data_IF_916037300334
#
_entry.id   IF_916037300334
#
_cell.length_a   1.000
_cell.length_b   1.000
_cell.length_c   1.000
_cell.angle_alpha   90.00
_cell.angle_beta   90.00
_cell.angle_gamma   90.00
#
_symmetry.space_group_name_H-M   'P 1'
#
loop_
_entity.id
_entity.type
_entity.pdbx_description
1 polymer ?
#
# COMPACT_ATOMS: atom_id res chain seq x y z
N UNK A 1 2.92 13.84 -8.38
CA UNK A 1 1.29 13.55 -7.86
C UNK A 1 1.31 12.26 -7.06
N UNK A 2 0.03 12.34 -5.68
CA UNK A 2 0.28 11.23 -5.11
C UNK A 2 0.27 9.89 -5.21
N UNK A 3 0.40 8.82 -5.31
CA UNK A 3 0.56 7.50 -5.87
C UNK A 3 0.21 6.28 -4.38
N UNK A 4 -0.38 5.32 -5.10
CA UNK A 4 -0.11 4.49 -4.24
C UNK A 4 0.68 3.16 -4.20
N UNK A 5 1.36 2.55 -3.21
CA UNK A 5 2.27 2.10 -3.20
C UNK A 5 1.54 0.86 -2.29
N UNK A 6 1.54 -0.26 -2.63
CA UNK A 6 1.26 -1.13 -2.14
C UNK A 6 2.59 -2.32 -1.22
N UNK A 7 2.84 -2.63 -0.18
CA UNK A 7 3.55 -3.51 0.35
C UNK A 7 3.43 -4.66 0.54
N UNK A 8 3.20 -6.08 -0.47
CA UNK A 8 2.29 -7.15 -0.29
C UNK A 8 3.12 -8.32 -0.11
N UNK A 9 2.28 -9.47 -0.31
CA UNK A 9 3.29 -10.70 -0.49
C UNK A 9 2.26 -11.82 -1.52
N UNK A 10 3.49 -12.75 -2.17
CA UNK A 10 2.61 -13.05 -3.19
C UNK A 10 2.45 -15.03 -2.56
N UNK A 11 2.82 -14.72 -1.10
CA UNK A 11 2.42 -16.04 0.08
C UNK A 11 1.42 -15.86 0.32
N UNK A 12 0.50 -17.26 1.31
CA UNK A 12 -0.79 -17.23 1.56
C UNK A 12 -0.91 -16.87 2.67
N UNK A 13 -1.33 -15.30 2.46
CA UNK A 13 -2.18 -14.64 3.64
C UNK A 13 -3.46 -14.00 3.45
N UNK A 14 -3.91 -14.19 4.56
CA UNK A 14 -5.81 -13.90 4.48
C UNK A 14 -6.00 -12.85 4.49
N UNK A 15 -4.99 -11.54 4.93
CA UNK A 15 -5.16 -9.90 4.58
C UNK A 15 -4.88 -9.83 3.15
N UNK A 16 -3.87 -10.42 2.57
CA UNK A 16 -3.63 -10.16 0.84
C UNK A 16 -5.13 -10.66 0.06
N UNK A 17 -5.59 -11.76 0.63
CA UNK A 17 -6.34 -11.91 0.26
C UNK A 17 -7.77 -10.91 -0.14
N UNK A 18 -7.97 -10.56 1.74
CA UNK A 18 -9.02 -9.41 1.65
C UNK A 18 -8.44 -8.57 0.74
N UNK A 19 -7.74 -7.41 0.67
CA UNK A 19 -6.75 -6.97 -0.33
C UNK A 19 -7.06 -6.80 -1.64
N UNK A 20 -7.03 -8.25 -2.35
CA UNK A 20 -7.33 -8.24 -4.04
C UNK A 20 -9.19 -8.22 -3.73
N UNK A 21 -9.30 -9.38 -2.65
CA UNK A 21 -10.88 -8.85 -3.46
C UNK A 21 -11.56 -7.44 -3.33
N UNK A 22 -10.87 -6.43 -2.15
CA UNK A 22 -11.24 -5.22 -2.16
C UNK A 22 -10.84 -4.67 -3.67
N UNK A 23 -9.69 -4.61 -3.95
CA UNK A 23 -9.04 -4.16 -5.49
C UNK A 23 -9.87 -4.22 -6.62
N UNK A 24 -10.31 -5.83 -6.63
CA UNK A 24 -11.69 -6.20 -7.39
C UNK A 24 -12.89 -5.19 -7.62
N UNK A 25 -13.24 -5.17 -6.26
CA UNK A 25 -14.52 -4.56 -6.25
C UNK A 25 -14.51 -3.03 -6.54
N UNK A 26 -12.79 -2.15 -6.46
CA UNK A 26 -12.50 -1.18 -6.27
C UNK A 26 -11.61 -1.34 -6.91
N UNK A 27 -11.29 -0.93 -8.74
CA UNK A 27 -10.49 -0.70 -9.69
C UNK A 27 -9.55 0.07 -8.87
N UNK A 28 -8.39 0.01 -9.13
CA UNK A 28 -7.90 1.79 -8.86
C UNK A 28 -5.92 1.53 -9.79
N UNK A 29 -5.52 2.58 -9.61
CA UNK A 29 -3.75 2.15 -9.79
C UNK A 29 -3.34 2.48 -9.02
N UNK A 30 -2.38 1.25 -8.60
CA UNK A 30 -1.37 1.34 -7.76
C UNK A 30 0.12 0.33 -8.06
N UNK A 31 1.07 0.56 -7.43
CA UNK A 31 2.33 0.05 -7.48
C UNK A 31 2.13 -1.39 -6.26
N UNK A 32 2.56 -2.03 -6.55
CA UNK A 32 3.25 -4.03 -6.05
C UNK A 32 4.11 -4.10 -5.60
N UNK A 33 5.19 -3.77 -4.00
CA UNK A 33 6.36 -4.35 -4.23
C UNK A 33 5.94 -5.92 -3.27
N UNK A 34 6.31 -7.00 -3.95
CA UNK A 34 6.40 -8.14 -3.27
C UNK A 34 7.44 -8.33 -2.15
N UNK A 35 7.18 -8.62 -0.71
CA UNK A 35 8.22 -8.56 0.34
C UNK A 35 8.98 -9.84 0.47
N UNK A 36 8.49 -10.87 -0.15
CA UNK A 36 8.63 -12.13 0.00
C UNK A 36 9.69 -12.13 -1.29
N UNK A 37 9.90 -10.99 -1.82
CA UNK A 37 11.12 -11.55 -3.88
C UNK A 37 11.82 -9.99 -3.56
N UNK A 38 11.42 -8.73 -2.69
CA UNK A 38 12.28 -8.48 -2.84
C UNK A 38 12.52 -7.82 -1.24
N UNK A 39 14.07 -7.81 -0.57
CA UNK A 39 14.89 -7.79 0.71
C UNK A 39 14.63 -5.86 1.28
N UNK A 40 14.88 -5.26 0.40
CA UNK A 40 14.52 -3.70 0.43
C UNK A 40 12.91 -3.83 0.61
N UNK A 41 12.27 -3.86 0.19
CA UNK A 41 10.89 -4.08 0.35
C UNK A 41 10.35 -4.41 1.90
N UNK A 42 10.95 -5.96 2.02
CA UNK A 42 10.76 -6.69 3.50
C UNK A 42 11.49 -5.59 4.08
N UNK A 43 12.91 -5.35 4.70
CA UNK A 43 13.30 -4.12 5.66
C UNK A 43 12.39 -2.88 5.83
N UNK A 44 12.06 -2.24 4.47
CA UNK A 44 10.98 -1.31 5.09
C UNK A 44 9.51 -1.62 5.52
N UNK A 45 9.18 -2.45 5.34
CA UNK A 45 8.10 -2.90 6.22
C UNK A 45 8.47 -3.31 7.61
N UNK A 46 9.51 -3.73 7.84
CA UNK A 46 9.80 -4.35 9.29
C UNK A 46 10.29 -3.53 10.11
N UNK A 47 11.08 -2.23 9.01
CA UNK A 47 11.44 -1.07 10.13
C UNK A 47 9.94 -0.13 10.59
N UNK A 48 9.12 0.08 9.47
CA UNK A 48 8.33 0.76 9.83
C UNK A 48 7.08 0.31 10.69
N UNK A 49 6.82 -1.23 10.89
CA UNK A 49 5.75 -1.79 11.52
C UNK A 49 6.21 -3.01 12.67
N UNK A 50 8.02 -2.90 12.74
CA UNK A 50 8.15 -4.24 13.43
C UNK A 50 8.22 -5.59 13.11
N UNK A 51 7.16 -5.98 11.99
CA UNK A 51 6.52 -6.93 11.82
C UNK A 51 7.04 -7.17 9.91
N UNK A 52 6.21 -8.13 9.44
CA UNK A 52 6.32 -8.72 8.04
C UNK A 52 4.88 -8.50 7.53
N UNK A 53 4.12 -6.99 8.15
CA UNK A 53 2.91 -6.70 7.95
C UNK A 53 2.10 -6.50 6.96
N UNK A 54 1.46 -7.31 6.09
CA UNK A 54 0.98 -6.70 4.96
C UNK A 54 -0.47 -7.19 5.38
N UNK A 55 -1.54 -6.51 3.52
CA UNK A 55 -0.90 -5.54 3.27
C UNK A 55 -0.36 -4.02 3.69
N UNK A 56 0.79 -3.21 3.76
CA UNK A 56 1.07 -2.09 4.11
C UNK A 56 0.69 -1.11 2.85
N UNK A 57 -0.64 -0.23 3.09
CA UNK A 57 -0.55 0.94 2.13
C UNK A 57 0.14 1.96 2.49
N UNK A 58 0.90 2.54 1.18
CA UNK A 58 2.20 3.75 1.66
C UNK A 58 1.68 5.26 0.50
N UNK A 59 1.26 6.27 0.63
CA UNK A 59 1.21 7.18 -0.39
C UNK A 59 2.49 7.92 -0.53
N UNK A 60 3.12 7.42 -1.90
CA UNK A 60 4.41 8.24 -2.49
C UNK A 60 4.22 9.06 -3.53
N UNK A 61 5.49 9.87 -3.50
CA UNK A 61 5.35 10.72 -4.02
C UNK A 61 4.86 10.15 -5.46
N UNK A 62 5.70 9.53 -6.07
CA UNK A 62 5.73 8.46 -7.25
C UNK A 62 5.41 6.74 -7.15
N UNK A 63 6.06 6.56 -8.18
CA UNK A 63 6.16 4.86 -8.54
C UNK A 63 7.15 4.00 -7.94
N UNK A 64 7.79 5.17 -6.48
CA UNK A 64 8.93 5.00 -6.19
C UNK A 64 8.30 3.94 -4.40
N UNK A 65 9.87 4.06 -3.63
CA UNK A 65 9.51 2.98 -2.39
C UNK A 65 9.20 3.82 -1.09
N UNK A 66 9.15 5.35 -1.23
CA UNK A 66 9.53 5.47 0.36
C UNK A 66 7.84 6.70 0.03
N UNK A 67 7.18 6.83 1.39
CA UNK A 67 6.52 7.77 1.35
C UNK A 67 6.28 9.25 1.27
N UNK A 68 5.52 9.97 0.61
CA UNK A 68 6.09 11.31 0.61
C UNK A 68 5.70 12.59 2.05
N UNK A 69 5.72 11.75 2.87
CA UNK A 69 5.83 11.92 4.26
C UNK A 69 5.85 10.82 5.06
N UNK A 70 7.15 11.28 6.35
CA UNK A 70 7.49 10.02 7.09
C UNK A 70 6.30 9.86 8.05
N UNK A 71 6.32 8.39 7.88
CA UNK A 71 4.28 8.08 8.73
C UNK A 71 4.63 8.46 10.19
N UNK A 72 3.87 8.81 11.16
CA UNK A 72 3.98 8.68 12.51
C UNK A 72 4.50 7.47 12.94
N UNK A 73 5.17 7.20 13.92
CA UNK A 73 5.84 6.48 14.42
C UNK A 73 4.33 5.40 15.29
N UNK A 74 4.73 4.17 15.30
CA UNK A 74 3.73 2.90 15.44
C UNK A 74 4.00 2.83 17.16
N UNK A 75 2.63 2.90 17.74
CA UNK A 75 3.00 2.97 19.45
C UNK A 75 2.29 1.93 19.89
N UNK A 76 2.16 1.26 19.06
CA UNK A 76 0.74 0.31 19.55
C UNK A 76 0.50 -0.65 18.98
N UNK A 77 -0.82 -1.25 18.77
CA UNK A 77 -1.39 -2.45 17.87
C UNK A 77 -1.02 -2.05 16.01
N UNK A 78 -0.83 -2.89 15.23
CA UNK A 78 0.05 -2.62 13.80
C UNK A 78 -1.14 -2.43 12.92
N UNK A 79 -2.16 -3.83 13.29
CA UNK A 79 -3.18 -3.68 12.22
C UNK A 79 -4.46 -2.77 12.59
N UNK A 80 -4.91 -1.88 11.42
CA UNK A 80 -5.49 -0.37 10.90
C UNK A 80 -5.19 0.15 11.31
N UNK A 81 -4.05 0.20 11.84
CA UNK A 81 -3.29 1.72 12.01
C UNK A 81 -3.09 2.62 11.23
N UNK A 82 -4.19 3.76 10.71
CA UNK A 82 -3.50 4.75 10.10
C UNK A 82 -2.72 5.99 10.74
N UNK A 83 -1.53 5.92 9.93
CA UNK A 83 -0.17 7.19 10.44
C UNK A 83 0.08 7.89 9.62
N UNK A 84 -0.91 8.53 8.89
CA UNK A 84 -0.63 9.66 8.18
C UNK A 84 -0.77 9.64 6.56
N UNK A 85 0.16 9.05 6.07
CA UNK A 85 0.59 8.64 4.95
C UNK A 85 1.29 6.76 5.06
N UNK A 86 0.65 5.98 5.98
CA UNK A 86 0.65 4.51 5.92
C UNK A 86 -0.55 4.36 6.45
N UNK A 87 -0.95 3.07 5.90
CA UNK A 87 -2.07 2.56 6.62
C UNK A 87 -1.80 1.02 6.40
N UNK A 88 -1.46 0.18 7.61
CA UNK A 88 -1.18 -1.36 7.77
C UNK A 88 -1.84 -2.35 8.14
N UNK A 89 -2.17 -3.10 7.24
CA UNK A 89 -3.55 -4.04 7.48
C UNK A 89 -4.71 -4.16 7.69
N UNK A 90 -5.12 -2.86 6.77
CA UNK A 90 -6.74 -2.27 6.46
C UNK A 90 -7.86 -3.15 7.49
N UNK A 91 -8.44 -2.97 7.63
CA UNK A 91 -9.95 -3.75 7.93
C UNK A 91 -10.80 -2.78 6.90
N UNK A 92 -11.93 -3.68 6.58
CA UNK A 92 -13.17 -3.02 6.29
C UNK A 92 -13.19 -1.75 6.14
N UNK A 93 -13.29 -1.34 4.93
CA UNK A 93 -13.46 0.42 4.93
C UNK A 93 -12.39 1.42 5.01
N UNK A 94 -11.49 0.30 5.66
CA UNK A 94 -10.08 1.89 5.95
C UNK A 94 -9.33 1.75 4.50
N UNK A 95 -9.66 1.34 3.62
CA UNK A 95 -8.66 1.59 2.67
C UNK A 95 -9.48 2.66 1.81
N UNK A 96 -10.92 2.59 1.69
CA UNK A 96 -11.84 3.59 0.85
C UNK A 96 -11.43 5.36 1.30
N UNK A 97 -11.63 4.82 3.16
CA UNK A 97 -11.16 6.34 3.75
C UNK A 97 -9.97 7.07 3.43
N UNK A 98 -8.72 6.02 3.83
CA UNK A 98 -7.56 6.61 3.12
C UNK A 98 -7.56 6.99 2.27
N UNK A 99 -7.55 6.05 1.23
CA UNK A 99 -7.29 6.65 -0.54
C UNK A 99 -7.85 8.19 -0.87
N UNK A 100 -9.33 8.33 0.35
CA UNK A 100 -10.21 9.54 -0.32
C UNK A 100 -9.74 10.90 0.37
N UNK A 101 -9.30 11.03 1.37
CA UNK A 101 -8.31 11.58 2.23
C UNK A 101 -6.87 11.70 1.87
N UNK A 102 -6.39 10.93 0.95
CA UNK A 102 -5.13 11.05 -0.17
C UNK A 102 -5.29 12.00 -1.57
N UNK A 103 -6.83 11.53 -1.99
CA UNK A 103 -6.95 12.17 -3.18
C UNK A 103 -6.76 11.04 -4.13
N UNK A 104 -6.13 9.27 -3.85
CA UNK A 104 -6.16 8.34 -5.13
C UNK A 104 -7.19 8.07 -5.19
N UNK A 105 -7.91 8.21 -6.53
CA UNK A 105 -8.69 7.52 -7.66
C UNK A 105 -9.07 6.69 -7.44
N UNK A 106 -10.15 5.65 -6.71
CA UNK A 106 -10.50 4.15 -7.38
C UNK A 106 -11.97 4.40 -7.44
N UNK A 107 -12.00 3.24 -8.46
CA UNK A 107 -13.84 2.92 -8.86
C UNK A 107 -14.49 2.47 -7.99
N UNK A 108 -15.97 1.75 -8.50
CA UNK A 108 -16.56 1.29 -7.37
C UNK A 108 -17.38 1.81 -6.44
N UNK A 109 -18.03 1.15 -5.19
CA UNK A 109 -18.72 1.67 -4.32
C UNK A 109 -17.91 2.55 -3.51
N UNK A 110 -18.19 4.11 -3.44
CA UNK A 110 -17.48 5.01 -2.81
C UNK A 110 -16.63 5.89 -3.32
N UNK A 111 -16.22 4.91 -4.84
CA UNK A 111 -15.35 5.99 -5.50
C UNK A 111 -16.07 6.32 -6.80
N UNK A 112 -15.40 7.02 -8.41
CA UNK A 112 -15.45 7.12 -9.23
C UNK A 112 -15.67 5.64 -9.95
N UNK A 113 -17.22 5.54 -10.69
CA UNK A 113 -17.51 4.21 -11.36
C UNK A 113 -17.16 4.52 -12.88
N UNK A 114 -16.04 5.59 -13.27
CA UNK A 114 -15.02 5.56 -14.87
C UNK A 114 -14.35 5.21 -14.47
N UNK A 115 -13.45 4.86 -13.46
CA UNK A 115 -12.08 4.45 -13.12
C UNK A 115 -11.98 2.51 -13.34
N UNK A 116 -11.40 1.90 -14.58
CA UNK A 116 -11.46 1.04 -14.51
C UNK A 116 -9.79 0.54 -14.20
N UNK A 117 -9.51 1.15 -13.69
CA UNK A 117 -7.88 1.02 -13.47
C UNK A 117 -7.27 -0.51 -13.17
N UNK A 118 -5.76 -0.65 -14.11
CA UNK A 118 -5.34 -2.04 -13.48
C UNK A 118 -4.21 -1.62 -12.35
N UNK A 119 -4.42 -2.81 -12.04
CA UNK A 119 -2.48 -2.88 -10.62
C UNK A 119 -1.36 -2.69 -11.79
N UNK A 120 -0.37 -2.26 -11.34
CA UNK A 120 1.17 -2.25 -12.55
C UNK A 120 1.79 -2.99 -10.94
N UNK A 121 1.95 -4.54 -11.33
CA UNK A 121 2.94 -5.25 -10.61
C UNK A 121 4.16 -4.76 -10.97
N UNK A 122 5.30 -4.58 -10.00
CA UNK A 122 6.82 -4.42 -10.30
C UNK A 122 7.41 -5.45 -9.46
N UNK A 123 8.77 -6.12 -10.06
CA UNK A 123 9.75 -6.76 -9.48
C UNK A 123 10.24 -5.29 -9.56
N UNK A 124 10.22 -4.27 -8.18
CA UNK A 124 11.33 -2.78 -8.31
C UNK A 124 12.75 -3.76 -8.05
N UNK A 125 13.26 -3.18 -9.01
CA UNK A 125 14.87 -3.01 -9.10
C UNK A 125 15.17 -1.78 -8.26
N UNK A 126 15.34 -1.65 -6.89
CA UNK A 126 15.77 -0.08 -6.41
C UNK A 126 16.56 0.74 -7.00
N UNK A 127 16.13 1.80 -7.89
CA UNK A 127 16.59 2.81 -8.03
C UNK A 127 17.63 3.08 -7.22
N UNK A 128 19.01 2.71 -6.50
CA UNK A 128 19.98 3.43 -5.42
C UNK A 128 20.01 4.67 -6.19
N UNK A 129 19.92 5.59 -4.89
CA UNK A 129 20.29 7.02 -5.30
C UNK A 129 21.29 7.19 -6.18
N UNK A 130 21.43 8.00 -7.27
CA UNK A 130 22.19 8.32 -8.36
C UNK A 130 23.82 9.19 -7.31
N UNK A 131 24.75 8.10 -6.73
CA UNK A 131 25.64 8.28 -5.97
C UNK A 131 27.11 8.20 -6.76
#
# INVERSE_FOLDING_TARGET
MARLVVYGRSGFCPDMMRWDRWVREHPLAYVLFDIDADEDARAFVVRHTGHLSVPTLVIAPDDGFDPIEEPTPLAGHVRGTDRGTMLTEPAIGQAAGFLQRHRIAFGGPGGDPSIVASNIERAGAHRAPLG
#
